data_IF_590900375058
#
_entry.id   IF_590900375058
#
_cell.length_a   1.000
_cell.length_b   1.000
_cell.length_c   1.000
_cell.angle_alpha   90.00
_cell.angle_beta   90.00
_cell.angle_gamma   90.00
#
_symmetry.space_group_name_H-M   'P 1'
#
loop_
_entity.id
_entity.type
_entity.pdbx_description
1 polymer ?
#
# COMPACT_ATOMS: atom_id res chain seq x y z
N UNK A 1 -8.25 15.87 14.48
CA UNK A 1 -7.49 15.48 15.42
C UNK A 1 -7.03 14.05 14.97
N UNK A 2 -5.73 13.69 15.63
CA UNK A 2 -5.25 12.23 15.56
C UNK A 2 -5.72 11.70 16.91
N UNK A 3 -5.75 10.34 17.01
CA UNK A 3 -6.09 9.60 17.73
C UNK A 3 -5.19 9.19 18.86
N UNK A 4 -5.24 8.96 20.15
CA UNK A 4 -3.70 8.37 20.66
C UNK A 4 -3.95 6.64 20.47
N UNK A 5 -3.07 6.27 21.14
CA UNK A 5 -3.00 4.70 20.79
C UNK A 5 -3.68 3.99 21.96
N UNK A 6 -4.10 4.43 22.75
CA UNK A 6 -5.31 4.22 23.95
C UNK A 6 -6.81 3.97 23.21
N UNK A 7 -7.17 5.37 22.45
CA UNK A 7 -8.17 5.67 21.76
C UNK A 7 -8.24 4.74 20.41
N UNK A 8 -7.39 4.45 19.81
CA UNK A 8 -7.17 3.11 18.42
C UNK A 8 -7.96 1.89 19.27
N UNK A 9 -6.82 1.66 20.26
CA UNK A 9 -6.93 0.49 21.02
C UNK A 9 -8.85 0.07 21.62
N UNK A 10 -9.49 1.36 21.82
CA UNK A 10 -11.14 1.63 22.81
C UNK A 10 -11.98 1.72 21.28
N UNK A 11 -11.94 2.08 20.13
CA UNK A 11 -12.41 1.80 18.96
C UNK A 11 -11.84 0.31 17.82
N UNK A 12 -11.21 -0.67 18.72
CA UNK A 12 -11.19 -1.86 17.87
C UNK A 12 -12.54 -2.82 18.07
N UNK A 13 -12.61 -3.38 16.86
CA UNK A 13 -14.17 -4.28 16.72
C UNK A 13 -15.49 -3.00 16.96
N UNK A 14 -15.29 -1.84 16.78
CA UNK A 14 -16.49 -0.98 16.06
C UNK A 14 -15.87 0.40 15.27
N UNK A 15 -15.01 1.28 15.14
CA UNK A 15 -14.70 1.99 14.24
C UNK A 15 -13.48 1.34 13.54
N UNK A 16 -12.76 0.50 13.93
CA UNK A 16 -11.30 0.40 13.67
C UNK A 16 -11.02 -1.19 13.83
N UNK A 17 -10.67 -2.07 12.56
CA UNK A 17 -10.66 -3.49 12.99
C UNK A 17 -8.75 -3.49 12.13
N UNK A 18 -8.25 -4.12 12.81
CA UNK A 18 -6.76 -4.76 12.72
C UNK A 18 -6.38 -6.10 12.69
N UNK A 19 -6.59 -6.83 11.97
CA UNK A 19 -6.11 -8.08 12.23
C UNK A 19 -4.78 -8.86 11.45
N UNK A 20 -4.24 -9.87 12.12
CA UNK A 20 -4.43 -9.66 13.46
C UNK A 20 -3.76 -8.56 14.71
N UNK A 21 -4.33 -8.16 15.58
CA UNK A 21 -3.74 -7.25 16.36
C UNK A 21 -2.76 -7.63 17.82
N UNK A 22 -1.73 -7.20 17.53
CA UNK A 22 -0.78 -7.08 18.56
C UNK A 22 -0.40 -5.48 19.55
N UNK A 23 -0.96 -5.92 20.78
CA UNK A 23 -0.86 -4.66 21.58
C UNK A 23 0.59 -3.98 21.41
N UNK A 24 1.74 -4.99 21.46
CA UNK A 24 2.58 -4.86 21.26
C UNK A 24 3.21 -3.83 20.29
N UNK A 25 2.49 -3.50 19.23
CA UNK A 25 2.94 -2.93 18.71
C UNK A 25 2.09 -1.36 18.54
N UNK A 26 1.27 -1.20 19.47
CA UNK A 26 1.14 0.06 19.42
C UNK A 26 1.73 1.24 20.06
N UNK A 27 1.38 1.96 19.24
CA UNK A 27 2.45 3.21 19.68
C UNK A 27 1.51 4.64 20.57
N UNK A 28 2.25 5.43 20.75
CA UNK A 28 1.52 6.79 21.26
C UNK A 28 0.10 7.52 20.55
N UNK A 29 0.70 7.46 19.37
CA UNK A 29 -0.68 7.81 18.48
C UNK A 29 -0.83 7.23 16.82
N UNK A 30 -0.61 5.55 16.91
CA UNK A 30 -0.38 5.03 15.66
C UNK A 30 -0.06 3.30 16.13
N UNK A 31 -0.26 2.68 15.18
CA UNK A 31 0.27 1.07 14.98
C UNK A 31 0.78 1.05 13.89
N UNK A 32 1.62 -0.30 14.67
CA UNK A 32 2.68 -0.67 13.54
C UNK A 32 2.06 -1.83 12.97
N UNK A 33 2.15 -1.81 11.39
CA UNK A 33 1.85 -2.65 10.56
C UNK A 33 3.12 -3.37 10.05
N UNK A 34 2.71 -4.61 9.60
CA UNK A 34 4.02 -5.96 9.38
C UNK A 34 4.04 -5.75 7.73
N UNK A 35 5.32 -6.23 8.08
CA UNK A 35 5.39 -6.58 6.22
C UNK A 35 5.12 -8.09 5.51
N UNK A 36 4.37 -8.35 5.17
CA UNK A 36 3.82 -9.80 4.25
C UNK A 36 5.09 -10.39 3.79
N UNK A 37 4.83 -11.49 3.33
CA UNK A 37 6.34 -12.23 2.45
C UNK A 37 6.30 -12.75 1.22
N UNK A 38 5.23 -11.56 0.58
CA UNK A 38 5.37 -11.88 -0.72
C UNK A 38 5.58 -10.34 -1.55
N UNK A 39 6.04 -9.94 -2.49
CA UNK A 39 6.05 -8.71 -2.99
C UNK A 39 5.78 -9.33 -4.50
N UNK A 40 5.20 -7.67 -5.48
CA UNK A 40 5.21 -8.41 -6.72
C UNK A 40 6.15 -6.89 -7.46
N UNK A 41 7.02 -7.41 -8.88
CA UNK A 41 7.54 -6.22 -9.30
C UNK A 41 7.16 -6.19 -10.89
N UNK A 42 6.79 -4.91 -11.90
CA UNK A 42 6.46 -4.87 -12.63
C UNK A 42 7.53 -5.42 -13.88
N UNK A 43 7.00 -6.37 -14.39
CA UNK A 43 7.52 -6.85 -15.44
C UNK A 43 8.38 -5.80 -16.69
N UNK A 44 7.42 -4.87 -17.48
CA UNK A 44 7.67 -3.99 -18.40
C UNK A 44 8.60 -2.84 -17.78
N UNK A 45 9.56 -2.57 -18.70
CA UNK A 45 10.82 -1.26 -18.50
C UNK A 45 9.84 -0.02 -18.55
N UNK A 46 8.61 -0.04 -19.32
CA UNK A 46 8.15 1.25 -19.70
C UNK A 46 6.15 0.93 -19.33
N UNK A 47 6.40 1.17 -18.12
CA UNK A 47 4.48 1.30 -17.71
C UNK A 47 4.09 2.09 -18.46
N UNK A 48 2.88 2.08 -18.87
CA UNK A 48 1.53 2.89 -19.37
C UNK A 48 0.76 2.86 -18.61
N UNK A 49 0.15 3.83 -18.39
CA UNK A 49 -1.15 4.48 -17.31
C UNK A 49 -2.29 3.65 -18.56
N UNK A 50 -2.49 3.58 -19.26
CA UNK A 50 -3.41 3.23 -20.01
C UNK A 50 -3.95 1.81 -20.03
N UNK A 51 -2.64 1.15 -19.74
CA UNK A 51 -2.63 -0.72 -20.32
C UNK A 51 -2.08 -1.22 -18.61
N UNK A 52 -3.23 -2.86 -18.52
CA UNK A 52 -2.81 -3.09 -17.78
C UNK A 52 -1.25 -4.00 -17.86
N UNK A 53 -0.29 -3.51 -15.94
CA UNK A 53 0.90 -4.32 -16.34
C UNK A 53 1.02 -5.79 -15.94
N UNK A 54 1.93 -6.27 -16.13
CA UNK A 54 2.14 -7.54 -15.96
C UNK A 54 3.32 -7.57 -14.80
N UNK A 55 2.68 -8.39 -14.16
CA UNK A 55 3.49 -8.43 -12.66
C UNK A 55 4.61 -9.80 -12.11
N UNK A 56 5.36 -9.87 -11.60
CA UNK A 56 6.33 -10.79 -11.39
C UNK A 56 5.74 -11.05 -9.92
N UNK A 57 5.81 -12.41 -9.32
CA UNK A 57 5.60 -12.51 -7.84
C UNK A 57 7.24 -12.93 -6.79
N UNK A 58 7.62 -12.17 -6.37
CA UNK A 58 8.41 -12.59 -5.36
C UNK A 58 8.30 -13.27 -4.61
N UNK A 59 8.93 -14.00 -3.50
CA UNK A 59 8.79 -14.36 -2.29
C UNK A 59 9.90 -13.62 -1.28
N UNK A 60 9.82 -13.22 0.04
CA UNK A 60 10.69 -12.92 0.96
C UNK A 60 11.47 -14.13 1.55
N UNK A 61 12.30 -14.91 1.48
CA UNK A 61 12.73 -16.05 2.18
C UNK A 61 13.55 -15.05 3.55
N UNK A 62 13.22 -16.73 4.78
CA UNK A 62 13.87 -16.29 5.73
C UNK A 62 15.06 -15.43 6.38
N UNK A 63 16.20 -15.62 5.21
CA UNK A 63 17.13 -14.48 5.38
C UNK A 63 17.03 -13.66 4.93
N UNK A 64 15.99 -13.28 4.46
CA UNK A 64 15.64 -11.63 4.06
C UNK A 64 16.14 -11.95 2.26
N UNK A 65 15.40 -10.41 1.65
CA UNK A 65 15.46 -10.25 -0.14
C UNK A 65 16.14 -8.86 0.12
N UNK A 66 17.00 -8.81 -0.85
CA UNK A 66 17.39 -7.35 -1.28
C UNK A 66 16.95 -6.70 -1.94
N UNK A 67 16.24 -5.63 -1.86
CA UNK A 67 15.73 -4.59 -2.61
C UNK A 67 16.78 -3.76 -3.49
N UNK A 68 17.09 -3.76 -4.84
CA UNK A 68 17.69 -3.19 -5.37
C UNK A 68 17.10 -1.70 -5.88
N UNK A 69 17.90 -0.66 -5.59
CA UNK A 69 17.41 1.17 -6.06
C UNK A 69 17.30 1.23 -7.47
N UNK A 70 16.23 1.87 -7.89
CA UNK A 70 15.69 2.06 -9.08
C UNK A 70 14.57 1.36 -9.83
N UNK A 71 14.53 0.43 -8.26
CA UNK A 71 13.06 -0.74 -8.66
C UNK A 71 12.23 -0.80 -8.26
N UNK A 72 10.77 -0.59 -8.48
CA UNK A 72 9.68 -0.29 -7.59
C UNK A 72 9.38 -1.77 -7.10
N UNK A 73 8.68 -2.01 -6.00
CA UNK A 73 8.32 -3.33 -5.27
C UNK A 73 6.80 -2.97 -4.77
N UNK A 74 6.11 -3.56 -5.06
CA UNK A 74 4.92 -3.81 -4.41
C UNK A 74 4.68 -4.89 -3.44
N UNK A 75 4.40 -4.68 -2.13
CA UNK A 75 4.54 -5.15 -1.04
C UNK A 75 3.07 -4.99 -0.71
N UNK A 76 2.79 -5.53 0.71
CA UNK A 76 1.27 -5.72 1.47
C UNK A 76 1.72 -5.52 2.83
N UNK A 77 1.09 -5.07 3.55
CA UNK A 77 0.82 -5.72 4.72
C UNK A 77 0.78 -6.99 5.55
N UNK A 78 0.82 -7.15 6.19
CA UNK A 78 0.50 -8.57 6.82
C UNK A 78 -1.37 -8.54 7.61
N UNK A 79 -1.14 -7.32 8.24
CA UNK A 79 -2.88 -7.06 8.72
C UNK A 79 -3.48 -6.72 7.75
N UNK A 80 -5.05 -6.96 7.94
CA UNK A 80 -5.57 -6.85 7.53
C UNK A 80 -6.72 -5.37 8.03
N UNK A 81 -7.23 -4.71 7.88
CA UNK A 81 -7.72 -3.33 8.68
C UNK A 81 -9.05 -2.90 7.80
N UNK A 82 -9.87 -2.68 8.47
CA UNK A 82 -11.06 -1.43 8.21
C UNK A 82 -10.97 -0.43 8.97
N UNK A 83 -11.68 0.63 8.76
CA UNK A 83 -11.78 1.69 9.04
C UNK A 83 -13.12 2.82 8.73
N UNK A 84 -13.81 3.01 10.22
CA UNK A 84 -15.34 3.41 9.68
C UNK A 84 -15.33 4.56 10.77
N UNK A 85 -15.85 5.65 10.27
CA UNK A 85 -15.70 7.04 10.83
C UNK A 85 -14.84 7.95 10.87
N UNK A 86 -13.45 7.28 10.30
CA UNK A 86 -12.35 7.94 10.72
C UNK A 86 -11.31 7.64 9.12
N UNK A 87 -10.58 8.79 8.93
CA UNK A 87 -9.61 8.85 7.88
C UNK A 87 -8.42 8.08 8.28
N UNK A 88 -8.19 6.71 8.01
CA UNK A 88 -6.85 5.63 7.87
C UNK A 88 -5.82 6.85 7.41
N UNK A 89 -4.72 7.00 7.77
CA UNK A 89 -3.23 7.55 6.96
C UNK A 89 -2.14 6.43 7.43
N UNK A 90 -1.06 5.67 6.90
CA UNK A 90 -0.01 4.60 6.07
C UNK A 90 0.93 5.97 5.79
N UNK A 91 1.90 5.84 7.06
CA UNK A 91 3.08 6.46 6.95
C UNK A 91 4.33 5.38 6.90
N UNK A 92 5.37 5.44 6.51
CA UNK A 92 7.07 4.82 7.18
C UNK A 92 7.36 4.98 8.06
N UNK A 93 8.38 4.35 9.04
CA UNK A 93 8.80 4.29 9.80
C UNK A 93 9.79 4.81 10.14
N UNK A 94 10.67 6.02 11.12
CA UNK A 94 11.52 6.39 10.77
C UNK A 94 13.20 5.61 10.87
N UNK A 95 12.62 4.12 11.37
CA UNK A 95 14.13 3.40 11.30
C UNK A 95 13.88 2.94 9.92
N UNK A 96 13.02 2.66 9.52
CA UNK A 96 12.80 2.00 7.90
C UNK A 96 13.28 3.61 6.67
N UNK A 97 13.06 4.65 7.05
CA UNK A 97 13.31 5.93 6.13
C UNK A 97 15.24 6.18 6.69
N UNK A 98 15.24 5.73 7.42
CA UNK A 98 17.13 5.71 7.62
C UNK A 98 17.75 4.96 7.20
N UNK A 99 17.07 3.62 6.69
CA UNK A 99 18.12 2.45 5.68
C UNK A 99 17.90 3.62 4.23
N UNK A 100 17.38 4.46 4.18
CA UNK A 100 17.00 4.88 2.60
C UNK A 100 16.19 3.76 1.84
N UNK A 101 14.49 3.15 2.71
CA UNK A 101 13.80 2.99 2.10
C UNK A 101 12.80 3.13 2.36
N UNK A 102 12.11 4.02 1.36
CA UNK A 102 10.51 4.80 1.23
C UNK A 102 9.79 3.34 1.11
N UNK A 103 8.36 3.64 2.00
CA UNK A 103 7.40 2.81 1.76
C UNK A 103 5.92 3.67 2.10
N UNK A 104 5.09 3.53 0.66
CA UNK A 104 3.89 4.37 0.19
C UNK A 104 4.14 5.77 0.31
N UNK A 105 5.19 6.36 0.04
CA UNK A 105 5.29 8.08 0.47
C UNK A 105 3.91 8.69 -0.66
N UNK A 106 3.71 8.28 -1.45
CA UNK A 106 2.66 8.99 -2.05
C UNK A 106 1.52 8.78 -2.19
N UNK A 107 0.82 7.66 -1.43
CA UNK A 107 -0.56 7.42 -1.35
C UNK A 107 -1.07 6.62 0.32
N UNK A 108 -0.50 7.45 0.56
CA UNK A 108 -0.69 7.33 2.63
C UNK A 108 -1.96 7.79 3.32
N UNK A 109 -3.00 8.36 2.32
CA UNK A 109 -3.95 8.75 2.29
C UNK A 109 -5.36 7.72 2.23
N UNK A 110 -5.78 7.33 3.55
CA UNK A 110 -6.90 6.12 3.13
C UNK A 110 -8.44 6.82 3.13
N UNK A 111 -9.13 6.93 2.58
CA UNK A 111 -10.76 7.40 2.60
C UNK A 111 -11.50 6.22 3.87
N UNK A 112 -12.26 7.20 4.19
CA UNK A 112 -13.37 6.53 5.51
C UNK A 112 -13.88 4.99 4.70
N UNK A 113 -14.33 4.54 5.45
CA UNK A 113 -14.95 3.13 4.61
C UNK A 113 -14.09 1.77 4.04
N UNK A 114 -12.82 2.42 4.28
CA UNK A 114 -11.79 1.35 3.26
C UNK A 114 -11.42 0.30 4.09
N UNK A 115 -11.52 -1.33 3.52
CA UNK A 115 -10.91 -2.43 4.20
C UNK A 115 -10.26 -3.00 3.47
N UNK A 116 -9.51 -3.58 3.80
CA UNK A 116 -8.55 -4.54 2.95
C UNK A 116 -7.07 -4.55 3.62
N UNK A 117 -6.13 -5.49 3.13
CA UNK A 117 -4.52 -5.15 3.01
C UNK A 117 -4.22 -4.18 2.49
N UNK A 118 -3.42 -3.40 3.08
CA UNK A 118 -2.97 -2.48 2.45
C UNK A 118 -1.61 -2.43 0.92
N UNK A 119 -1.67 -2.22 0.49
CA UNK A 119 -0.62 -2.20 -0.97
C UNK A 119 0.53 -1.41 -0.71
N UNK A 120 1.75 -1.15 -0.47
CA UNK A 120 3.10 -1.15 -0.18
C UNK A 120 3.93 -0.38 -1.20
N UNK A 121 3.46 1.06 -1.80
CA UNK A 121 4.45 1.27 -3.08
C UNK A 121 6.25 0.96 -2.00
N UNK A 122 7.35 0.41 -2.53
CA UNK A 122 8.64 0.05 -1.91
C UNK A 122 9.88 1.07 -2.44
N UNK A 123 10.32 1.48 -2.79
CA UNK A 123 11.29 2.44 -3.50
C UNK A 123 12.51 2.21 -2.39
N UNK A 124 13.84 1.54 -2.98
CA UNK A 124 14.93 1.75 -2.31
C UNK A 124 16.44 3.17 -2.15
N UNK A 125 16.90 3.95 -2.15
CA UNK A 125 17.85 4.56 -2.54
C UNK A 125 19.18 4.11 -2.87
N UNK A 126 19.32 2.50 -1.65
CA UNK A 126 20.38 1.71 -2.02
C UNK A 126 20.22 0.75 -1.80
N UNK A 127 21.18 -0.77 -1.81
CA UNK A 127 20.52 -2.23 -1.67
C UNK A 127 20.44 -2.39 -0.01
N UNK A 128 18.80 -2.66 0.29
CA UNK A 128 18.39 -2.99 1.44
C UNK A 128 18.06 -4.32 1.54
N UNK A 129 18.33 -4.92 2.64
CA UNK A 129 17.60 -6.39 3.05
C UNK A 129 16.39 -6.22 3.88
N UNK A 130 15.61 -6.59 3.42
CA UNK A 130 13.86 -6.78 4.12
C UNK A 130 13.77 -8.14 4.41
N UNK A 131 12.99 -8.21 5.51
CA UNK A 131 12.78 -9.57 5.99
C UNK A 131 11.03 -9.40 6.20
N UNK A 132 10.18 -10.69 6.51
CA UNK A 132 8.99 -10.87 6.44
C UNK A 132 8.83 -10.52 7.68
N UNK A 133 7.36 -10.06 8.35
CA UNK A 133 6.79 -9.96 9.45
C UNK A 133 7.47 -8.51 10.28
N UNK A 134 8.37 -8.16 9.57
CA UNK A 134 9.12 -6.66 10.45
C UNK A 134 8.03 -5.41 10.38
N UNK A 135 8.10 -4.85 11.46
CA UNK A 135 6.96 -3.36 11.64
C UNK A 135 7.43 -2.95 10.33
N UNK A 136 6.90 -2.55 9.19
CA UNK A 136 7.56 -1.91 7.76
C UNK A 136 6.81 -0.20 7.76
N UNK A 137 5.85 -0.03 8.31
CA UNK A 137 4.94 1.17 8.33
C UNK A 137 3.94 1.85 9.91
N UNK A 138 3.30 2.17 9.61
CA UNK A 138 2.23 2.74 10.67
C UNK A 138 0.67 3.43 10.39
N UNK A 139 0.02 2.78 10.52
CA UNK A 139 -1.59 3.25 10.07
C UNK A 139 -1.39 4.12 11.39
N UNK A 140 -1.97 5.65 11.52
CA UNK A 140 -2.87 6.06 12.03
C UNK A 140 -4.20 7.04 11.97
N UNK A 141 -5.08 8.03 12.82
CA UNK A 141 -6.39 7.61 12.52
C UNK A 141 -6.79 9.77 12.67
N UNK A 142 -6.89 9.56 11.81
CA UNK A 142 -7.75 11.61 11.72
C UNK A 142 -9.49 11.14 12.06
N UNK A 143 -9.91 12.04 13.05
CA UNK A 143 -11.59 12.17 12.97
C UNK A 143 -11.81 12.95 11.28
N UNK A 144 -12.95 12.99 10.84
CA UNK A 144 -13.16 13.77 9.92
C UNK A 144 -14.45 14.64 10.38
N UNK A 145 -15.01 15.85 9.84
CA UNK A 145 -15.67 16.80 10.63
C UNK A 145 -16.58 17.07 9.41
N UNK A 146 -17.69 17.10 9.47
CA UNK A 146 -18.71 17.47 8.59
C UNK A 146 -19.24 16.05 8.06
N UNK A 147 -20.07 16.00 7.33
CA UNK A 147 -21.09 14.86 6.26
C UNK A 147 -20.08 14.39 4.99
N UNK A 148 -20.14 13.09 5.26
CA UNK A 148 -18.95 12.60 4.46
C UNK A 148 -19.68 10.95 3.96
N UNK A 149 -19.32 10.62 3.13
CA UNK A 149 -19.63 9.61 2.10
C UNK A 149 -18.55 8.28 2.32
N UNK A 150 -18.76 7.08 2.59
CA UNK A 150 -18.14 5.94 2.71
C UNK A 150 -17.42 5.45 1.57
N UNK A 151 -16.10 5.04 1.74
CA UNK A 151 -15.36 4.68 0.48
C UNK A 151 -16.58 3.87 -0.52
N UNK A 152 -16.54 4.03 -1.32
CA UNK A 152 -17.42 2.53 -2.27
C UNK A 152 -16.60 2.26 -3.57
N UNK A 153 -15.82 2.54 -4.03
CA UNK A 153 -15.16 2.71 -4.92
C UNK A 153 -14.55 0.85 -5.16
N UNK A 154 -15.29 0.07 -5.84
CA UNK A 154 -14.91 -1.18 -6.44
C UNK A 154 -13.04 -1.64 -7.01
N UNK A 155 -12.64 -0.07 -6.86
CA UNK A 155 -11.07 -0.31 -7.39
C UNK A 155 -10.37 -1.18 -6.31
N UNK A 156 -9.94 -0.12 -5.24
CA UNK A 156 -9.10 -1.09 -4.26
C UNK A 156 -9.85 -1.59 -3.17
N UNK A 157 -11.35 -1.69 -2.77
CA UNK A 157 -12.12 -2.04 -2.07
C UNK A 157 -11.93 -3.38 -1.34
N UNK A 158 -11.85 -4.38 -0.72
CA UNK A 158 -11.96 -5.30 -0.19
C UNK A 158 -11.05 -6.36 -0.66
N UNK A 159 -9.46 -5.45 -0.73
CA UNK A 159 -8.18 -6.12 -1.02
C UNK A 159 -7.65 -7.22 -0.51
N UNK A 160 -8.00 -8.34 -1.08
CA UNK A 160 -6.75 -9.63 -0.16
C UNK A 160 -5.55 -9.87 -0.89
N UNK A 161 -5.31 -8.79 -1.63
CA UNK A 161 -3.45 -9.43 -1.93
C UNK A 161 -2.81 -8.23 -2.66
N UNK A 162 -1.85 -8.22 -2.95
CA UNK A 162 -0.46 -7.18 -3.40
C UNK A 162 -1.72 -6.63 -4.62
N UNK A 163 -2.16 -5.53 -4.55
CA UNK A 163 -3.04 -4.77 -6.19
C UNK A 163 -1.68 -3.92 -6.75
N UNK A 164 -1.32 -4.36 -8.26
CA UNK A 164 -1.18 -3.84 -9.04
C UNK A 164 -1.66 -2.11 -9.37
N UNK A 165 -1.35 -1.26 -10.20
CA UNK A 165 -2.00 0.00 -10.48
C UNK A 165 -3.36 -0.38 -11.32
N UNK A 166 -4.57 0.18 -11.08
CA UNK A 166 -5.93 -0.35 -11.79
C UNK A 166 -6.08 1.08 -12.62
N UNK A 167 -5.28 2.14 -12.75
CA UNK A 167 -5.02 3.36 -13.62
C UNK A 167 -6.21 3.42 -14.90
N UNK A 168 -5.19 2.18 -15.63
CA UNK A 168 -6.07 2.19 -17.19
C UNK A 168 -7.57 2.02 -16.89
N UNK A 169 -8.18 1.59 -15.71
CA UNK A 169 -9.64 1.21 -15.61
C UNK A 169 -10.27 2.76 -15.98
N UNK A 170 -9.41 4.11 -15.12
CA UNK A 170 -10.41 5.31 -15.64
C UNK A 170 -9.70 5.51 -16.70
N UNK A 171 -8.88 5.46 -17.55
CA UNK A 171 -8.57 6.10 -18.79
C UNK A 171 -8.92 5.42 -19.68
N UNK A 172 -9.77 5.90 -20.83
CA UNK A 172 -10.23 4.95 -22.03
C UNK A 172 -8.65 4.80 -22.84
N UNK A 173 -8.78 3.75 -23.25
CA UNK A 173 -8.08 3.70 -24.62
C UNK A 173 -8.26 4.43 -25.89
N UNK A 174 -7.59 5.33 -26.26
CA UNK A 174 -7.97 5.76 -27.71
C UNK A 174 -7.60 4.82 -28.31
N UNK A 175 -8.19 4.50 -29.55
CA UNK A 175 -8.47 3.36 -30.82
C UNK A 175 -7.32 4.14 -30.96
N UNK A 176 -5.65 3.55 -31.41
CA UNK A 176 -4.76 3.62 -31.75
C UNK A 176 -5.24 3.96 -33.36
N UNK A 177 -5.23 5.27 -33.70
CA UNK A 177 -5.31 5.43 -35.41
C UNK A 177 -4.16 4.03 -35.81
N UNK A 178 -4.28 3.15 -36.31
CA UNK A 178 -3.41 2.83 -36.95
C UNK A 178 -2.76 3.59 -37.78
N UNK A 179 -1.10 3.50 -37.12
CA UNK A 179 0.17 3.74 -37.85
C UNK A 179 0.27 3.29 -39.52
N UNK A 180 -0.35 4.03 -41.02
CA UNK A 180 -0.10 3.51 -41.62
C UNK A 180 1.23 3.14 -42.06
N UNK A 181 1.45 1.12 -41.90
CA UNK A 181 2.92 0.70 -42.03
C UNK A 181 3.02 1.01 -43.14
N UNK A 182 3.34 2.16 -43.80
CA UNK A 182 3.83 2.67 -45.21
C UNK A 182 5.25 2.39 -45.53
N UNK A 183 5.68 1.34 -45.33
CA UNK A 183 6.70 0.42 -46.04
C UNK A 183 5.87 0.23 -47.09
N UNK A 184 5.88 1.33 -48.28
CA UNK A 184 6.23 0.96 -49.83
C UNK A 184 7.59 1.91 -50.52
N UNK A 185 8.21 0.06 -50.70
CA UNK A 185 9.14 -0.12 -51.56
C UNK A 185 10.20 0.98 -52.32
#
# INVERSE_FOLDING_TARGET
>A
MILSGEEIRSQLGSNIVIEPFDPARLNPNSYNLTLHSELLTYEEVVLDMRCPSRTRRLHIPAEGLILNPQQLYLGRTAEYTETHNLVPMIEGRSSIGRLGLFVHVTAGFGDVGFRGYWTLEMFAVQPVRIYPGVPICQIFYHQIIGDFAEYASNKYQDNRDIQPSLLYKELPREEDPQLPLGFRD
#
